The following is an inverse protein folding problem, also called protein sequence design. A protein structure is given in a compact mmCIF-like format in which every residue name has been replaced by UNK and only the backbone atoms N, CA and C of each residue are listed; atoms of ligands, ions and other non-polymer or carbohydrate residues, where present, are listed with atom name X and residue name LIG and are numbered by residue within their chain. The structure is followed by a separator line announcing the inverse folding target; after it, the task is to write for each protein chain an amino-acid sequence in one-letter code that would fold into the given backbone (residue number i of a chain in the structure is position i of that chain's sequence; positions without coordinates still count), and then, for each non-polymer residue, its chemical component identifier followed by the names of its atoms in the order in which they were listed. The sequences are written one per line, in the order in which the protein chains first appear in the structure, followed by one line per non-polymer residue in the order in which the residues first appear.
data_IF_782689017386
#
_entry.id   IF_782689017386
#
_cell.length_a   1.000
_cell.length_b   1.000
_cell.length_c   1.000
_cell.angle_alpha   90.00
_cell.angle_beta   90.00
_cell.angle_gamma   90.00
#
_symmetry.space_group_name_H-M   'P 1'
#
loop_
_entity.id
_entity.type
_entity.pdbx_description
1 polymer ?
#
# COMPACT_ATOMS: atom_id res chain seq x y z
N UNK A 1 -2.32 -26.11 -25.65
CA UNK A 1 -3.70 -26.43 -24.69
C UNK A 1 -3.88 -25.49 -23.79
N UNK A 2 -5.19 -24.53 -23.25
CA UNK A 2 -5.36 -23.42 -22.70
C UNK A 2 -4.24 -21.91 -22.06
N UNK A 3 -4.25 -21.38 -22.84
CA UNK A 3 -3.81 -19.52 -21.85
C UNK A 3 -4.92 -20.07 -20.48
N UNK A 4 -3.96 -19.38 -19.28
CA UNK A 4 -4.68 -18.94 -18.17
C UNK A 4 -3.92 -19.23 -17.06
N UNK A 5 -2.90 -18.40 -16.66
CA UNK A 5 -2.47 -17.81 -15.13
C UNK A 5 -1.71 -16.69 -15.33
N UNK A 6 -2.31 -15.70 -16.08
CA UNK A 6 -1.81 -14.23 -15.58
C UNK A 6 -3.14 -13.82 -15.23
N UNK A 7 -3.17 -13.67 -13.61
CA UNK A 7 -3.61 -12.93 -12.93
C UNK A 7 -3.82 -13.21 -11.21
N UNK A 8 -2.84 -13.04 -10.39
CA UNK A 8 -3.25 -12.16 -9.49
C UNK A 8 -2.20 -11.31 -8.80
N UNK A 9 -2.70 -9.93 -8.79
CA UNK A 9 -1.89 -8.77 -9.10
C UNK A 9 -1.33 -8.13 -7.80
N UNK A 10 0.18 -8.58 -9.21
CA UNK A 10 0.94 -7.50 -8.42
C UNK A 10 0.20 -6.50 -8.54
N UNK A 11 0.02 -5.39 -7.48
CA UNK A 11 -0.38 -3.89 -7.38
C UNK A 11 1.45 -3.80 -7.30
N UNK A 12 1.25 -3.49 -8.48
CA UNK A 12 2.60 -2.40 -8.76
C UNK A 12 2.33 -1.06 -8.70
N UNK A 13 1.53 -1.13 -7.52
CA UNK A 13 1.46 0.56 -7.15
C UNK A 13 2.82 1.15 -7.96
N UNK A 14 2.36 1.91 -9.12
CA UNK A 14 3.24 2.57 -9.85
C UNK A 14 3.81 3.63 -8.41
N UNK A 15 4.95 3.60 -8.18
CA UNK A 15 5.73 4.39 -7.62
C UNK A 15 5.72 5.50 -8.09
N UNK A 16 4.64 6.40 -7.75
CA UNK A 16 4.62 7.61 -8.03
C UNK A 16 5.24 8.60 -6.28
N UNK A 17 6.88 8.99 -6.87
CA UNK A 17 7.43 9.75 -6.33
C UNK A 17 7.57 11.20 -5.71
N UNK A 18 5.46 11.39 -6.06
CA UNK A 18 4.76 12.21 -5.56
C UNK A 18 4.11 12.02 -4.44
N UNK A 19 4.73 12.76 -3.14
CA UNK A 19 4.86 12.43 -1.61
C UNK A 19 2.95 12.53 -1.46
N UNK A 20 2.03 13.65 -2.19
CA UNK A 20 0.65 13.58 -2.14
C UNK A 20 0.71 12.34 -2.46
N UNK A 21 0.80 11.78 -3.60
CA UNK A 21 0.46 10.63 -3.99
C UNK A 21 0.59 9.10 -3.22
N UNK A 22 1.89 9.27 -2.98
CA UNK A 22 2.18 8.50 -1.61
C UNK A 22 1.47 8.64 -0.04
N UNK A 23 1.04 9.56 0.26
CA UNK A 23 0.14 10.14 1.07
C UNK A 23 -1.15 9.54 1.10
N UNK A 24 -1.74 9.83 0.43
CA UNK A 24 -2.95 9.07 -0.08
C UNK A 24 -3.51 8.04 -0.74
N UNK A 25 -2.15 6.93 -1.04
CA UNK A 25 -1.45 5.83 -1.16
C UNK A 25 -1.68 5.06 0.56
N UNK A 26 -1.21 6.00 1.35
CA UNK A 26 -0.53 5.01 2.33
C UNK A 26 -2.70 4.88 3.62
N UNK A 27 -2.96 6.37 3.69
CA UNK A 27 -4.28 6.56 4.19
C UNK A 27 -5.26 5.74 3.37
N UNK A 28 -5.16 5.44 2.33
CA UNK A 28 -6.25 4.43 1.47
C UNK A 28 -5.96 2.77 2.16
N UNK A 29 -4.81 1.97 2.11
CA UNK A 29 -4.42 1.39 2.81
C UNK A 29 -4.81 0.88 3.78
N UNK A 30 -4.31 1.70 4.62
CA UNK A 30 -4.89 2.06 6.19
C UNK A 30 -6.12 1.54 6.59
N UNK A 31 -7.10 2.47 5.60
CA UNK A 31 -8.85 2.21 5.55
C UNK A 31 -9.55 0.73 5.49
N UNK A 32 -8.55 0.63 4.65
CA UNK A 32 -8.79 -0.51 3.91
C UNK A 32 -8.59 -1.86 4.76
N UNK A 33 -7.72 -1.77 5.29
CA UNK A 33 -6.86 -2.58 6.25
C UNK A 33 -7.90 -2.82 7.67
N UNK A 34 -8.14 -1.48 8.05
CA UNK A 34 -9.30 -0.78 9.32
C UNK A 34 -10.34 -1.95 8.74
N UNK A 35 -10.73 -1.75 7.55
CA UNK A 35 -11.97 -2.08 7.02
C UNK A 35 -12.19 -3.97 7.67
N UNK A 36 -11.14 -4.63 6.92
CA UNK A 36 -11.27 -5.56 6.83
C UNK A 36 -11.16 -6.38 8.37
N UNK A 37 -10.48 -5.55 9.54
CA UNK A 37 -10.78 -5.65 10.69
C UNK A 37 -12.00 -5.49 11.82
N UNK A 38 -12.54 -4.33 11.02
CA UNK A 38 -13.99 -3.99 11.30
C UNK A 38 -15.59 -5.35 11.11
N UNK A 39 -15.35 -5.55 10.29
CA UNK A 39 -15.97 -7.05 9.75
C UNK A 39 -16.58 -8.07 11.13
N UNK A 40 -17.58 -8.79 10.65
CA UNK A 40 -18.02 -9.54 11.69
C UNK A 40 -16.79 -10.82 11.68
N UNK A 41 -16.33 -11.16 10.70
CA UNK A 41 -14.85 -11.96 10.51
C UNK A 41 -14.37 -11.60 9.72
N UNK A 42 -13.09 -10.76 10.68
CA UNK A 42 -11.75 -10.30 10.20
C UNK A 42 -11.19 -10.88 9.20
N UNK A 43 -10.82 -9.88 7.85
CA UNK A 43 -9.99 -10.94 7.37
C UNK A 43 -8.53 -10.25 7.18
N UNK A 44 -7.79 -11.27 8.74
CA UNK A 44 -6.69 -10.64 8.98
C UNK A 44 -5.68 -10.64 7.77
N UNK A 45 -5.78 -11.59 6.63
CA UNK A 45 -4.64 -11.72 5.50
C UNK A 45 -4.47 -10.74 4.92
N UNK A 46 -6.20 -10.17 4.26
CA UNK A 46 -5.93 -8.85 3.72
C UNK A 46 -5.95 -7.68 4.35
N UNK A 47 -6.16 -7.76 5.97
CA UNK A 47 -6.04 -6.44 6.60
C UNK A 47 -4.14 -6.38 6.70
N UNK A 48 -3.54 -7.13 6.89
CA UNK A 48 -1.95 -7.45 7.02
C UNK A 48 -1.40 -6.82 5.44
N UNK A 49 -1.85 -7.50 4.60
CA UNK A 49 -1.15 -6.90 3.03
C UNK A 49 -1.67 -4.81 2.71
N UNK A 50 -3.04 -4.48 3.49
CA UNK A 50 -3.10 -3.09 3.69
C UNK A 50 -2.37 -2.41 4.67
N UNK A 51 -1.56 -3.03 5.61
CA UNK A 51 -0.98 -2.35 6.47
C UNK A 51 0.33 -2.54 6.03
N UNK A 52 1.01 -3.54 5.14
CA UNK A 52 2.45 -3.76 4.39
C UNK A 52 2.63 -2.08 3.22
N UNK A 53 1.39 -2.56 2.40
CA UNK A 53 1.85 -1.93 1.80
C UNK A 53 1.24 -0.25 2.03
N UNK A 54 0.87 0.20 3.28
CA UNK A 54 1.09 1.61 3.78
C UNK A 54 2.15 1.65 4.62
N UNK A 55 3.19 0.51 5.02
CA UNK A 55 4.11 0.93 5.66
C UNK A 55 5.43 1.64 4.54
N UNK A 56 5.29 0.57 3.02
CA UNK A 56 6.28 0.43 2.08
C UNK A 56 5.73 2.31 2.25
N UNK A 57 4.51 2.76 1.72
CA UNK A 57 4.51 4.07 1.38
C UNK A 57 5.11 4.75 2.34
N UNK A 58 4.97 4.78 3.25
CA UNK A 58 5.31 5.71 4.57
C UNK A 58 6.54 5.71 4.58
N UNK A 59 7.18 4.14 4.40
CA UNK A 59 8.92 4.65 4.07
C UNK A 59 9.54 5.26 2.62
N UNK A 60 8.22 5.25 1.73
CA UNK A 60 8.83 5.62 0.50
C UNK A 60 9.04 7.76 0.68
N UNK A 61 7.87 7.96 1.74
CA UNK A 61 7.87 9.35 2.13
C UNK A 61 8.75 9.94 2.63
N UNK A 62 9.54 9.10 4.06
CA UNK A 62 10.75 9.41 4.90
C UNK A 62 11.62 9.59 4.15
N UNK A 63 12.07 8.56 3.36
CA UNK A 63 13.02 8.83 2.04
C UNK A 63 12.91 10.65 1.19
N UNK A 64 12.22 10.92 0.71
CA UNK A 64 11.85 11.79 0.10
C UNK A 64 11.88 12.84 1.53
N UNK A 65 11.78 12.91 2.37
CA UNK A 65 11.68 13.80 3.30
C UNK A 65 13.14 14.29 3.84
N UNK A 66 14.01 13.01 3.69
CA UNK A 66 15.49 13.04 4.13
C UNK A 66 16.16 13.52 3.03
N UNK A 67 16.08 13.26 1.97
CA UNK A 67 16.50 13.94 -0.03
C UNK A 67 16.13 15.41 0.26
N UNK A 68 14.73 15.57 0.58
CA UNK A 68 15.27 17.24 0.55
C UNK A 68 16.03 17.67 1.63
N UNK A 69 16.06 17.57 2.58
CA UNK A 69 16.71 17.98 4.25
C UNK A 69 17.90 18.09 3.82
N UNK A 70 18.57 17.70 3.43
CA UNK A 70 20.18 17.25 2.82
C UNK A 70 20.77 18.34 1.76
N UNK A 71 19.85 18.77 0.95
CA UNK A 71 20.05 20.26 -0.19
C UNK A 71 19.74 21.37 1.04
#
# INVERSE_FOLDING_TARGET
MADSLASTGAHTAAVSTDPAHLLMQAINCMERAKACLLVNEPMYGFAQQGLEAAQQAVAALAVIDTSTAVH
#
